data_IF_306262299812
#
_entry.id   IF_306262299812
#
_cell.length_a   1.000
_cell.length_b   1.000
_cell.length_c   1.000
_cell.angle_alpha   90.00
_cell.angle_beta   90.00
_cell.angle_gamma   90.00
#
_symmetry.space_group_name_H-M   'P 1'
#
loop_
_entity.id
_entity.type
_entity.pdbx_description
1 polymer ?
#
# COMPACT_ATOMS: atom_id res chain seq x y z
N UNK A 1 17.00 19.69 -3.76
CA UNK A 1 17.86 20.12 -2.54
C UNK A 1 17.10 19.43 -1.27
N UNK A 2 18.25 18.35 -1.23
CA UNK A 2 17.80 17.67 0.69
C UNK A 2 17.89 19.02 1.64
N UNK A 3 17.32 19.22 2.26
CA UNK A 3 17.32 20.46 3.49
C UNK A 3 17.63 19.16 4.82
N UNK A 4 18.66 19.59 5.36
CA UNK A 4 19.07 18.76 6.64
C UNK A 4 17.94 18.69 7.68
N UNK A 5 17.78 17.70 7.96
CA UNK A 5 16.92 17.08 9.11
C UNK A 5 17.24 17.79 10.41
N UNK A 6 16.74 18.71 11.16
CA UNK A 6 17.35 19.36 12.39
C UNK A 6 16.92 18.83 13.12
N UNK A 7 17.65 17.55 13.66
CA UNK A 7 17.31 16.33 14.73
C UNK A 7 18.55 16.66 15.92
N UNK A 8 17.41 16.64 16.84
CA UNK A 8 18.39 16.95 18.01
C UNK A 8 18.50 15.44 18.85
N UNK A 9 19.16 15.45 19.31
CA UNK A 9 19.59 13.89 20.02
C UNK A 9 19.67 13.92 21.84
N UNK A 10 18.59 13.67 22.55
CA UNK A 10 18.46 13.58 23.89
C UNK A 10 19.29 12.26 24.68
N UNK A 11 20.87 12.42 25.59
CA UNK A 11 21.66 11.40 25.51
C UNK A 11 21.05 10.98 27.04
N UNK A 12 20.97 9.76 27.43
CA UNK A 12 20.73 9.06 28.51
C UNK A 12 22.09 9.72 29.73
N UNK A 13 21.43 8.68 30.92
CA UNK A 13 22.36 8.70 32.17
C UNK A 13 23.86 8.36 31.48
N UNK A 14 24.27 7.25 30.43
CA UNK A 14 25.16 6.77 30.82
C UNK A 14 26.09 7.43 29.19
N UNK A 15 25.21 8.43 28.71
CA UNK A 15 25.91 9.00 27.86
C UNK A 15 25.91 8.66 26.74
N UNK A 16 25.06 7.66 26.46
CA UNK A 16 24.12 7.27 25.22
C UNK A 16 22.82 7.42 24.29
N UNK A 17 22.57 7.98 23.53
CA UNK A 17 21.46 8.63 22.78
C UNK A 17 20.42 7.67 23.54
N UNK A 18 19.62 8.75 23.89
CA UNK A 18 18.55 7.99 24.42
C UNK A 18 17.02 8.55 23.55
N UNK A 19 17.23 9.45 23.16
CA UNK A 19 15.82 9.51 21.74
C UNK A 19 16.56 10.38 21.25
N UNK A 20 15.46 10.48 20.15
CA UNK A 20 16.00 11.41 19.05
C UNK A 20 14.14 12.32 18.96
N UNK A 21 14.72 13.78 18.52
CA UNK A 21 13.52 14.24 18.02
C UNK A 21 13.71 15.18 16.78
N UNK A 22 12.45 14.88 16.23
CA UNK A 22 12.58 15.66 14.95
C UNK A 22 11.41 16.76 15.23
N UNK A 23 11.45 18.00 14.50
CA UNK A 23 10.54 18.73 14.06
C UNK A 23 8.82 18.18 13.75
N UNK A 24 8.05 18.52 14.03
CA UNK A 24 6.41 17.79 13.69
C UNK A 24 6.17 18.48 12.39
N UNK A 25 6.68 19.75 11.79
CA UNK A 25 6.41 20.28 10.70
C UNK A 25 7.33 19.06 9.75
N UNK A 26 8.30 18.48 9.56
CA UNK A 26 9.64 17.79 9.08
C UNK A 26 8.93 16.33 9.23
N UNK A 27 8.48 15.58 10.32
CA UNK A 27 8.10 14.55 10.79
C UNK A 27 6.85 14.37 9.27
N UNK A 28 6.32 15.21 9.56
CA UNK A 28 4.72 15.30 8.39
C UNK A 28 5.55 15.09 6.98
N UNK A 29 6.23 16.03 6.92
CA UNK A 29 6.96 16.36 5.70
C UNK A 29 7.57 14.49 4.69
N UNK A 30 8.11 14.09 5.67
CA UNK A 30 8.37 12.58 5.80
C UNK A 30 7.62 11.80 5.24
N UNK A 31 6.07 12.09 6.49
CA UNK A 31 5.16 11.37 6.07
C UNK A 31 4.34 11.51 4.92
N UNK A 32 4.92 10.37 4.10
CA UNK A 32 3.98 10.45 2.91
C UNK A 32 3.10 9.44 2.93
N UNK A 33 1.93 9.80 3.20
CA UNK A 33 0.88 8.73 3.58
C UNK A 33 0.53 7.66 1.94
N UNK A 34 0.73 8.15 1.01
CA UNK A 34 0.74 7.47 -0.17
C UNK A 34 1.44 6.22 -0.51
N UNK A 35 2.78 5.44 0.16
CA UNK A 35 3.81 4.67 0.38
C UNK A 35 3.31 3.68 0.90
N UNK A 36 2.44 3.69 2.25
CA UNK A 36 1.72 2.84 3.22
C UNK A 36 1.15 1.63 2.59
N UNK A 37 1.25 0.59 2.65
CA UNK A 37 0.00 -0.56 2.43
C UNK A 37 -0.70 -0.79 3.82
N UNK A 38 -2.25 -0.49 3.43
CA UNK A 38 -3.01 -0.75 5.01
C UNK A 38 -2.98 -2.13 5.63
N UNK A 39 -2.49 -2.02 6.47
CA UNK A 39 -2.57 -3.04 7.85
C UNK A 39 -3.75 -4.60 7.60
N UNK A 40 -4.89 -4.07 7.40
CA UNK A 40 -5.87 -4.68 6.68
C UNK A 40 -5.71 -5.85 5.40
N UNK A 41 -5.00 -4.57 4.83
CA UNK A 41 -4.62 -5.30 3.35
C UNK A 41 -3.50 -6.67 3.62
N UNK A 42 -2.85 -6.15 4.42
CA UNK A 42 -1.61 -7.35 4.90
C UNK A 42 -2.02 -8.42 6.06
N UNK A 43 -2.86 -8.11 6.86
CA UNK A 43 -3.65 -9.33 7.52
C UNK A 43 -4.80 -10.52 6.65
N UNK A 44 -5.21 -9.45 5.49
CA UNK A 44 -5.90 -10.87 4.62
C UNK A 44 -4.91 -11.48 3.85
N UNK A 45 -4.11 -10.79 3.21
CA UNK A 45 -2.85 -11.40 2.49
C UNK A 45 -2.42 -12.62 3.45
N UNK A 46 -1.89 -12.31 4.43
CA UNK A 46 -1.40 -13.21 5.40
C UNK A 46 -2.43 -14.56 5.73
N UNK A 47 -3.68 -13.55 5.84
CA UNK A 47 -5.01 -15.20 5.66
C UNK A 47 -5.03 -15.97 4.47
N UNK A 48 -4.29 -15.91 3.32
CA UNK A 48 -4.29 -16.46 2.04
C UNK A 48 -5.28 -15.53 0.98
N UNK A 49 -5.55 -14.54 1.43
CA UNK A 49 -6.17 -13.56 -0.26
C UNK A 49 -5.15 -12.69 -0.93
N UNK A 50 -5.63 -13.19 -2.02
CA UNK A 50 -4.26 -12.48 -3.06
C UNK A 50 -4.52 -11.63 -2.94
N UNK A 51 -3.31 -10.54 -3.64
CA UNK A 51 -3.09 -9.45 -3.61
C UNK A 51 -4.42 -8.18 -4.02
N UNK A 52 -5.04 -8.53 -5.13
CA UNK A 52 -6.03 -8.05 -5.53
C UNK A 52 -7.55 -8.24 -4.81
N UNK A 53 -7.66 -9.54 -3.95
CA UNK A 53 -8.46 -9.53 -3.36
C UNK A 53 -8.33 -8.63 -2.14
N UNK A 54 -7.82 -8.93 -1.46
CA UNK A 54 -7.34 -7.63 -0.19
C UNK A 54 -7.44 -6.41 -0.33
N UNK A 55 -6.70 -6.12 -1.59
CA UNK A 55 -7.13 -4.40 -1.96
C UNK A 55 -8.64 -4.16 -2.32
N UNK A 56 -9.48 -5.05 -3.21
CA UNK A 56 -10.63 -5.28 -3.72
C UNK A 56 -11.42 -4.84 -2.33
N UNK A 57 -11.54 -6.00 -0.94
CA UNK A 57 -12.39 -6.35 0.35
C UNK A 57 -11.32 -5.05 0.97
N UNK A 58 -10.65 -4.21 1.31
CA UNK A 58 -10.17 -3.21 1.71
C UNK A 58 -10.93 -1.89 1.45
N UNK A 59 -10.61 -1.45 0.08
CA UNK A 59 -11.80 -0.55 -1.07
C UNK A 59 -12.73 -0.84 -1.06
N UNK A 60 -13.52 -1.77 -0.06
CA UNK A 60 -15.04 -1.86 -0.23
C UNK A 60 -15.73 -2.30 -1.21
N UNK A 61 -14.92 -2.86 -2.70
CA UNK A 61 -15.33 -3.04 -4.03
C UNK A 61 -16.14 -4.66 -3.95
N UNK A 62 -16.94 -4.63 -4.92
CA UNK A 62 -17.42 -5.95 -5.84
C UNK A 62 -16.72 -6.46 -6.64
N UNK A 63 -16.66 -7.03 -6.93
CA UNK A 63 -16.57 -8.38 -8.14
C UNK A 63 -16.64 -7.29 -9.30
N UNK A 64 -18.22 -7.28 -9.44
CA UNK A 64 -18.88 -6.73 -10.57
C UNK A 64 -18.31 -5.09 -10.76
N UNK A 65 -18.15 -4.19 -10.03
CA UNK A 65 -18.00 -3.07 -10.05
C UNK A 65 -16.03 -2.92 -10.91
N UNK A 66 -15.58 -3.92 -10.09
CA UNK A 66 -14.14 -3.78 -10.71
C UNK A 66 -13.93 -4.56 -12.06
N UNK A 67 -15.18 -5.18 -11.99
CA UNK A 67 -15.22 -5.52 -13.77
C UNK A 67 -15.61 -4.57 -14.41
N UNK A 68 -16.60 -3.53 -13.79
CA UNK A 68 -17.30 -2.66 -14.93
C UNK A 68 -16.06 -1.32 -15.21
N UNK A 69 -14.90 -1.11 -13.81
CA UNK A 69 -13.91 -0.37 -14.25
C UNK A 69 -13.28 -0.92 -15.10
N UNK A 70 -12.68 -1.73 -15.44
CA UNK A 70 -11.34 -3.02 -16.28
C UNK A 70 -13.06 -2.83 -17.85
N UNK A 71 -13.88 -2.33 -18.11
CA UNK A 71 -14.47 -3.38 -19.08
C UNK A 71 -14.59 -4.49 -19.62
N UNK A 72 -14.58 -5.41 -18.78
CA UNK A 72 -14.73 -6.73 -18.68
C UNK A 72 -15.81 -7.45 -18.36
N UNK A 73 -15.93 -9.11 -18.18
CA UNK A 73 -17.02 -9.13 -17.39
C UNK A 73 -17.00 -9.96 -15.91
N UNK A 74 -17.56 -9.79 -15.01
CA UNK A 74 -17.32 -10.44 -13.79
C UNK A 74 -16.89 -11.47 -13.59
N UNK A 75 -17.02 -12.52 -14.66
CA UNK A 75 -16.51 -13.87 -14.08
C UNK A 75 -15.32 -13.58 -14.87
N UNK A 76 -14.66 -12.94 -15.67
CA UNK A 76 -13.18 -12.75 -16.24
C UNK A 76 -12.62 -11.97 -15.33
N UNK A 77 -13.24 -11.16 -14.45
CA UNK A 77 -12.33 -10.61 -13.46
C UNK A 77 -11.92 -11.48 -12.17
N UNK A 78 -12.97 -12.42 -11.91
CA UNK A 78 -13.45 -13.38 -11.11
C UNK A 78 -11.99 -14.42 -11.20
N UNK A 79 -11.53 -14.59 -12.58
CA UNK A 79 -10.63 -15.66 -12.87
C UNK A 79 -9.05 -14.42 -12.50
N UNK A 80 -8.83 -13.32 -13.04
CA UNK A 80 -8.04 -12.39 -12.65
C UNK A 80 -7.61 -12.61 -11.28
N UNK A 81 -8.38 -12.01 -10.53
CA UNK A 81 -8.46 -11.85 -9.02
C UNK A 81 -7.45 -13.21 -8.44
N UNK A 82 -8.31 -14.62 -8.88
CA UNK A 82 -7.77 -15.86 -8.27
C UNK A 82 -6.59 -16.08 -8.38
N UNK A 83 -5.69 -15.10 -9.26
CA UNK A 83 -4.57 -14.83 -10.24
C UNK A 83 -3.30 -14.97 -8.83
N UNK A 84 -2.65 -15.72 -8.15
CA UNK A 84 -1.57 -15.27 -7.06
C UNK A 84 -0.72 -14.42 -8.08
N UNK A 85 0.03 -14.61 -9.02
CA UNK A 85 0.78 -13.64 -9.39
C UNK A 85 0.28 -13.11 -11.14
N UNK A 86 -0.18 -12.49 -10.99
CA UNK A 86 -1.03 -11.55 -12.65
C UNK A 86 0.41 -10.67 -13.23
N UNK A 87 0.21 -10.82 -14.71
CA UNK A 87 1.25 -10.67 -15.49
C UNK A 87 1.16 -8.97 -14.87
N UNK A 88 2.30 -8.37 -15.50
CA UNK A 88 2.39 -7.18 -15.57
C UNK A 88 1.32 -5.94 -15.66
N UNK A 89 1.07 -6.30 -17.17
CA UNK A 89 -0.03 -5.67 -18.06
C UNK A 89 -1.18 -5.55 -17.40
N UNK A 90 -1.60 -6.93 -16.91
CA UNK A 90 -2.98 -7.09 -16.00
C UNK A 90 -3.27 -6.41 -14.52
N UNK A 91 -1.74 -6.67 -13.98
CA UNK A 91 -1.96 -5.68 -12.81
C UNK A 91 -2.41 -4.26 -12.42
N UNK A 92 -1.30 -3.24 -13.19
CA UNK A 92 -1.30 -2.33 -13.71
C UNK A 92 -2.51 -1.37 -13.92
N UNK A 93 -3.27 -2.36 -14.78
CA UNK A 93 -4.71 -2.09 -15.22
C UNK A 93 -5.77 -1.91 -13.79
N UNK A 94 -4.93 -3.52 -12.96
CA UNK A 94 -6.17 -3.76 -11.86
C UNK A 94 -6.41 -2.46 -10.84
N UNK A 95 -4.77 -2.06 -10.88
CA UNK A 95 -4.17 -0.89 -9.54
C UNK A 95 -4.94 0.14 -10.26
N UNK A 96 -4.73 0.57 -11.66
CA UNK A 96 -5.34 1.62 -12.02
C UNK A 96 -7.16 2.09 -11.89
N UNK A 97 -7.74 0.70 -11.69
CA UNK A 97 -8.93 0.84 -11.30
C UNK A 97 -9.29 0.97 -9.98
N UNK A 98 -8.21 -0.06 -9.31
CA UNK A 98 -8.33 0.29 -7.52
C UNK A 98 -7.85 1.71 -7.45
N UNK A 99 -7.31 2.36 -8.12
CA UNK A 99 -6.50 4.00 -7.47
C UNK A 99 -5.43 3.96 -7.20
N UNK A 100 -4.53 2.81 -7.00
CA UNK A 100 -3.52 2.47 -6.23
C UNK A 100 -1.75 2.25 -7.27
N UNK A 101 -0.85 1.92 -6.46
CA UNK A 101 0.04 1.59 -7.37
C UNK A 101 0.40 0.43 -7.32
N UNK A 102 1.08 0.45 -8.92
CA UNK A 102 0.59 -1.43 -9.25
C UNK A 102 1.94 -2.32 -8.66
N UNK A 103 2.80 -1.57 -7.97
CA UNK A 103 3.99 -2.43 -6.70
C UNK A 103 3.29 -2.71 -5.46
N UNK A 104 2.10 -1.94 -5.36
CA UNK A 104 1.00 -2.54 -3.61
C UNK A 104 0.37 -3.95 -4.59
N UNK A 105 0.63 -4.37 -5.67
CA UNK A 105 -0.10 -5.51 -6.00
C UNK A 105 0.96 -6.81 -6.17
N UNK A 106 2.48 -6.24 -5.88
CA UNK A 106 3.81 -7.35 -6.08
C UNK A 106 4.09 -8.51 -4.85
N UNK A 107 2.99 -7.72 -3.40
CA UNK A 107 3.38 -8.62 -2.48
C UNK A 107 3.19 -9.68 -2.35
#
# INVERSE_FOLDING_TARGET
>A
MNVPTDIQIIHGPDGSPAFVVIPYAQYMAQYKEADLIPHDVVSRMVDGATPIRAWREHLHLTQDEVARRLGISQPAFAQQESVARPRRATREKIAAAFGIRADQLEL
#
